data_IF_531570486132
#
_entry.id   IF_531570486132
#
_cell.length_a   1.000
_cell.length_b   1.000
_cell.length_c   1.000
_cell.angle_alpha   90.00
_cell.angle_beta   90.00
_cell.angle_gamma   90.00
#
_symmetry.space_group_name_H-M   'P 1'
#
loop_
_entity.id
_entity.type
_entity.pdbx_description
1 polymer ?
#
# COMPACT_ATOMS: atom_id res chain seq x y z
N UNK A 1 14.49 27.81 -12.53
CA UNK A 1 15.38 26.35 -13.33
C UNK A 1 14.17 25.84 -13.06
N UNK A 2 13.36 25.68 -13.80
CA UNK A 2 12.37 24.92 -13.58
C UNK A 2 12.96 23.20 -14.01
N UNK A 3 13.18 22.50 -13.19
CA UNK A 3 13.45 20.88 -13.52
C UNK A 3 12.04 20.48 -13.72
N UNK A 4 12.13 20.35 -14.89
CA UNK A 4 11.34 19.28 -15.39
C UNK A 4 11.33 18.18 -15.07
N UNK A 5 10.52 17.92 -14.08
CA UNK A 5 10.71 16.42 -13.19
C UNK A 5 9.98 15.39 -14.54
N UNK A 6 10.40 13.91 -14.63
CA UNK A 6 9.76 12.97 -15.37
C UNK A 6 8.55 13.13 -15.64
N UNK A 7 7.94 13.22 -16.92
CA UNK A 7 6.89 13.41 -16.87
C UNK A 7 6.04 11.63 -16.73
N UNK A 8 4.66 12.20 -16.34
CA UNK A 8 3.93 10.29 -16.29
C UNK A 8 3.92 10.09 -17.75
N UNK A 9 3.88 8.56 -18.28
CA UNK A 9 3.66 7.59 -19.38
C UNK A 9 2.24 7.99 -19.42
N UNK A 10 1.17 7.69 -18.67
CA UNK A 10 -0.24 7.30 -19.03
C UNK A 10 -0.73 8.34 -17.38
N UNK A 11 -1.71 8.81 -17.79
CA UNK A 11 -2.53 9.15 -16.81
C UNK A 11 -4.57 9.10 -16.91
N UNK A 12 -4.74 8.83 -15.35
CA UNK A 12 -6.33 9.05 -15.94
C UNK A 12 -7.01 10.51 -14.34
N UNK A 13 -7.85 10.78 -15.67
CA UNK A 13 -7.91 11.91 -14.78
C UNK A 13 -9.71 11.59 -13.97
N UNK A 14 -9.80 12.37 -13.13
CA UNK A 14 -11.44 12.30 -11.92
C UNK A 14 -11.80 13.29 -11.91
N UNK A 15 -12.95 13.50 -11.73
CA UNK A 15 -13.51 14.69 -11.13
C UNK A 15 -13.55 15.07 -9.99
N UNK A 16 -13.12 14.23 -8.76
CA UNK A 16 -12.78 14.47 -7.27
C UNK A 16 -11.34 14.20 -6.98
N UNK A 17 -10.87 14.75 -5.99
CA UNK A 17 -9.46 14.56 -5.40
C UNK A 17 -9.67 13.21 -4.88
N UNK A 18 -8.65 12.64 -5.36
CA UNK A 18 -7.87 11.12 -5.06
C UNK A 18 -7.46 11.09 -3.52
N UNK A 19 -7.94 10.50 -2.57
CA UNK A 19 -7.90 10.50 -1.09
C UNK A 19 -7.12 9.51 -1.00
N UNK A 20 -7.01 8.58 -1.69
CA UNK A 20 -5.83 6.87 -1.21
C UNK A 20 -6.55 6.01 -2.79
N UNK A 21 -5.63 4.66 -3.24
CA UNK A 21 -6.18 4.26 -4.27
C UNK A 21 -5.03 2.55 -4.18
N UNK A 22 -5.46 1.84 -4.63
CA UNK A 22 -5.29 0.31 -4.64
C UNK A 22 -5.26 -0.22 -5.80
N UNK A 23 -4.29 -0.57 -6.62
CA UNK A 23 -4.18 -1.68 -7.37
C UNK A 23 -3.36 -3.11 -6.82
N UNK A 24 -4.72 -3.75 -7.17
CA UNK A 24 -4.38 -5.04 -6.77
C UNK A 24 -3.27 -5.82 -7.13
N UNK A 25 -2.52 -6.21 -5.81
CA UNK A 25 -1.27 -7.01 -6.00
C UNK A 25 -1.26 -8.70 -6.36
N UNK A 26 -2.50 -8.73 -7.01
CA UNK A 26 -2.58 -10.51 -6.54
C UNK A 26 -3.12 -10.81 -8.30
N UNK A 27 -2.61 -12.03 -9.08
CA UNK A 27 -2.16 -12.29 -10.38
C UNK A 27 -3.66 -12.17 -11.05
N UNK A 28 -4.45 -12.67 -10.59
CA UNK A 28 -5.81 -12.61 -10.87
C UNK A 28 -6.42 -11.55 -10.77
N UNK A 29 -6.13 -10.62 -10.52
CA UNK A 29 -6.97 -9.31 -10.48
C UNK A 29 -6.17 -7.92 -10.78
N UNK A 30 -5.07 -8.36 -11.51
CA UNK A 30 -3.74 -7.05 -11.33
C UNK A 30 -4.50 -5.65 -12.20
N UNK A 31 -5.27 -6.23 -12.85
CA UNK A 31 -5.67 -4.85 -13.67
C UNK A 31 -6.96 -4.31 -12.81
N UNK A 32 -7.23 -4.34 -11.90
CA UNK A 32 -8.50 -4.21 -10.80
C UNK A 32 -7.13 -2.90 -10.49
N UNK A 33 -8.43 -1.64 -10.31
CA UNK A 33 -7.92 -0.62 -9.40
C UNK A 33 -9.46 0.15 -8.39
N UNK A 34 -8.82 0.18 -7.26
CA UNK A 34 -9.87 0.61 -6.27
C UNK A 34 -9.46 2.06 -6.33
N UNK A 35 -10.09 3.19 -6.34
CA UNK A 35 -9.79 4.72 -6.09
C UNK A 35 -10.63 5.15 -4.82
N UNK A 36 -10.36 5.48 -4.05
CA UNK A 36 -10.77 5.99 -2.85
C UNK A 36 -10.84 7.49 -2.99
N UNK A 37 -11.96 8.41 -3.22
CA UNK A 37 -12.80 9.71 -2.90
C UNK A 37 -13.19 9.92 -2.10
N UNK A 38 -14.18 10.99 -1.89
CA UNK A 38 -14.31 12.09 -0.51
C UNK A 38 -15.17 10.83 0.07
N UNK A 39 -16.53 10.34 -0.74
CA UNK A 39 -17.07 10.07 0.25
C UNK A 39 -17.70 8.47 -0.95
N UNK A 40 -16.86 7.62 -1.45
CA UNK A 40 -17.11 6.68 -2.83
C UNK A 40 -15.65 6.15 -2.89
N UNK A 41 -15.75 5.20 -3.43
CA UNK A 41 -14.81 4.10 -4.11
C UNK A 41 -15.27 4.15 -4.92
N UNK A 42 -14.42 4.55 -6.04
CA UNK A 42 -14.51 3.79 -7.72
C UNK A 42 -13.76 2.51 -7.66
N UNK A 43 -14.36 1.59 -8.42
CA UNK A 43 -13.82 0.13 -8.65
C UNK A 43 -13.59 0.23 -10.42
N UNK A 44 -12.14 0.14 -10.64
CA UNK A 44 -12.35 0.10 -12.19
C UNK A 44 -11.03 -1.26 -12.76
N UNK A 45 -11.42 -1.08 -14.15
CA UNK A 45 -10.35 -1.70 -14.78
C UNK A 45 -8.84 -1.24 -15.00
N UNK A 46 -7.85 -1.31 -15.36
CA UNK A 46 -6.95 -0.54 -16.37
C UNK A 46 -6.23 -1.47 -16.96
N UNK A 47 -5.77 -1.53 -18.53
CA UNK A 47 -5.10 -2.14 -19.18
C UNK A 47 -3.99 -1.07 -19.71
N UNK A 48 -2.88 -1.82 -20.05
CA UNK A 48 -1.84 -1.18 -20.31
C UNK A 48 -1.60 -1.56 -21.86
N UNK A 49 -1.11 -1.21 -22.78
CA UNK A 49 0.01 -0.89 -24.25
C UNK A 49 0.05 -2.45 -24.17
N UNK A 50 1.10 -2.99 -23.31
CA UNK A 50 1.61 -4.24 -23.61
C UNK A 50 0.79 -5.56 -23.27
N UNK A 51 -0.47 -5.22 -22.85
CA UNK A 51 -1.16 -6.42 -22.47
C UNK A 51 -2.67 -6.46 -23.90
N UNK A 52 -2.51 -5.52 -24.87
CA UNK A 52 -3.60 -5.03 -25.75
C UNK A 52 -3.28 -5.09 -26.56
N UNK A 53 -3.65 -5.61 -27.75
CA UNK A 53 -3.22 -5.74 -29.43
C UNK A 53 -2.71 -4.12 -30.31
N UNK A 54 -3.89 -3.62 -29.69
CA UNK A 54 -3.97 -2.06 -30.05
C UNK A 54 -2.64 -1.78 -29.66
N UNK A 55 -1.98 -1.89 -28.77
CA UNK A 55 -1.07 -1.29 -27.81
C UNK A 55 -1.85 0.37 -27.52
N UNK A 56 -2.82 0.35 -26.42
CA UNK A 56 -3.86 1.50 -26.00
C UNK A 56 -3.17 1.35 -24.69
N UNK A 57 -3.75 2.12 -23.98
CA UNK A 57 -3.75 2.80 -22.29
C UNK A 57 -5.34 2.48 -22.23
N UNK A 58 -5.97 1.71 -21.54
CA UNK A 58 -7.51 2.21 -21.25
C UNK A 58 -7.62 1.81 -19.74
N UNK A 59 -8.58 2.75 -19.74
CA UNK A 59 -9.17 2.97 -18.26
C UNK A 59 -11.08 2.46 -18.11
N UNK A 60 -11.24 1.67 -17.50
CA UNK A 60 -12.69 1.30 -17.64
C UNK A 60 -13.26 1.73 -16.37
N UNK A 61 -13.94 2.02 -15.60
CA UNK A 61 -14.91 1.65 -14.70
C UNK A 61 -16.07 0.74 -14.23
N UNK A 62 -15.93 0.17 -13.42
CA UNK A 62 -16.59 -1.02 -13.24
C UNK A 62 -18.18 -0.87 -12.52
N UNK A 63 -17.14 0.15 -11.52
CA UNK A 63 -18.35 0.20 -10.45
C UNK A 63 -18.15 1.55 -9.41
N UNK A 64 -19.18 2.28 -9.03
CA UNK A 64 -19.39 3.15 -7.87
C UNK A 64 -19.83 3.03 -6.61
N UNK A 65 -19.26 2.49 -5.43
CA UNK A 65 -20.01 2.27 -4.16
C UNK A 65 -19.84 3.53 -3.23
N UNK A 66 -20.70 3.92 -2.94
CA UNK A 66 -20.81 4.71 -1.68
C UNK A 66 -20.10 4.30 -0.02
N UNK A 67 -19.56 5.62 -0.02
CA UNK A 67 -18.48 5.05 1.14
C UNK A 67 -19.17 6.01 2.35
N UNK A 68 -19.77 6.27 3.68
CA UNK A 68 -20.14 6.41 4.35
C UNK A 68 -19.27 7.71 5.11
N UNK A 69 -17.88 7.54 5.19
CA UNK A 69 -16.89 8.40 5.71
C UNK A 69 -15.83 8.19 4.56
N UNK A 70 -14.93 9.51 4.85
CA UNK A 70 -14.06 9.33 3.92
C UNK A 70 -13.07 8.15 4.95
N UNK A 71 -12.32 7.44 3.06
CA UNK A 71 -11.39 6.72 3.50
C UNK A 71 -10.32 6.92 3.12
N UNK A 72 -9.08 6.28 3.77
CA UNK A 72 -7.95 6.95 3.81
C UNK A 72 -7.06 5.71 3.55
N UNK A 73 -6.86 4.48 3.78
CA UNK A 73 -6.10 3.21 3.07
C UNK A 73 -7.59 2.70 2.46
N UNK A 74 -6.99 1.40 1.38
CA UNK A 74 -7.88 0.54 0.94
C UNK A 74 -6.89 -0.62 0.40
N UNK A 75 -7.46 -1.76 0.53
CA UNK A 75 -6.60 -3.07 0.47
C UNK A 75 -7.75 -4.07 -0.54
N UNK A 76 -7.16 -4.96 -1.59
CA UNK A 76 -8.03 -5.91 -1.89
C UNK A 76 -7.62 -6.97 -1.37
N UNK A 77 -8.63 -7.63 -1.59
CA UNK A 77 -8.82 -9.37 -0.99
C UNK A 77 -7.99 -10.48 -1.75
N UNK A 78 -7.05 -11.22 -1.27
CA UNK A 78 -6.32 -12.17 -2.30
C UNK A 78 -7.30 -13.49 -3.05
N UNK A 79 -8.59 -13.51 -2.17
CA UNK A 79 -10.17 -13.87 -3.31
C UNK A 79 -10.52 -13.06 -4.25
N UNK A 80 -10.43 -12.34 -4.56
CA UNK A 80 -10.73 -11.11 -5.64
C UNK A 80 -9.88 -11.58 -6.75
N UNK A 81 -11.44 -12.25 -7.74
CA UNK A 81 -10.91 -12.41 -9.33
C UNK A 81 -11.86 -11.81 -10.04
N UNK A 82 -11.82 -11.62 -11.42
CA UNK A 82 -13.17 -11.56 -12.40
C UNK A 82 -13.42 -12.75 -13.36
N UNK A 83 -12.56 -13.76 -12.92
CA UNK A 83 -12.42 -14.32 -13.45
C UNK A 83 -13.66 -16.00 -13.42
N UNK A 84 -13.64 -15.83 -11.84
CA UNK A 84 -14.78 -16.83 -11.22
C UNK A 84 -15.85 -16.30 -11.67
N UNK A 85 -17.30 -17.47 -12.23
CA UNK A 85 -18.58 -16.78 -11.99
C UNK A 85 -19.20 -17.53 -11.11
N UNK A 86 -19.65 -17.25 -9.92
CA UNK A 86 -20.21 -15.67 -10.06
C UNK A 86 -18.59 -14.32 -9.80
N UNK A 87 -18.52 -13.70 -10.14
CA UNK A 87 -17.49 -12.87 -10.13
C UNK A 87 -17.17 -12.32 -8.50
N UNK A 88 -15.96 -12.44 -8.09
CA UNK A 88 -15.63 -11.90 -6.46
C UNK A 88 -14.98 -10.91 -6.37
N UNK A 89 -15.29 -9.70 -6.27
CA UNK A 89 -14.60 -8.63 -5.30
C UNK A 89 -14.51 -8.23 -4.37
N UNK A 90 -13.48 -8.23 -3.59
CA UNK A 90 -14.00 -8.22 -2.05
C UNK A 90 -12.49 -6.83 -1.60
N UNK A 91 -13.08 -5.89 -1.35
CA UNK A 91 -12.10 -4.84 -1.31
C UNK A 91 -12.18 -4.48 0.60
N UNK A 92 -11.07 -4.01 1.14
CA UNK A 92 -10.99 -3.63 2.65
C UNK A 92 -11.03 -1.83 2.36
N UNK A 93 -11.86 -0.93 3.26
CA UNK A 93 -11.57 0.31 3.45
C UNK A 93 -11.29 0.57 4.60
N UNK A 94 -10.66 1.83 5.38
CA UNK A 94 -10.12 2.38 6.76
C UNK A 94 -10.75 4.04 6.64
N UNK A 95 -11.82 4.04 7.59
CA UNK A 95 -12.60 5.17 7.19
C UNK A 95 -12.34 6.01 8.35
N UNK A 96 -13.09 7.21 8.43
CA UNK A 96 -12.52 8.19 8.77
C UNK A 96 -13.70 8.16 10.00
N UNK A 97 -14.05 7.00 10.12
CA UNK A 97 -15.20 6.80 11.61
C UNK A 97 -14.42 5.73 12.27
N UNK A 98 -13.38 5.09 12.14
CA UNK A 98 -12.13 4.31 12.96
C UNK A 98 -12.35 2.40 12.98
N UNK A 99 -13.53 2.64 11.59
CA UNK A 99 -13.96 1.21 11.43
C UNK A 99 -13.54 0.69 9.88
N UNK A 100 -13.34 -0.41 9.56
CA UNK A 100 -13.23 -1.04 8.93
C UNK A 100 -14.47 -1.33 8.03
N UNK A 101 -14.45 -1.28 6.67
CA UNK A 101 -15.77 -1.71 5.84
C UNK A 101 -14.99 -2.64 4.89
N UNK A 102 -15.79 -4.14 5.31
CA UNK A 102 -15.47 -5.12 4.00
C UNK A 102 -16.44 -5.52 2.84
N UNK A 103 -16.05 -4.35 1.85
CA UNK A 103 -17.00 -4.48 0.77
C UNK A 103 -16.96 -5.50 -0.23
N UNK A 104 -18.02 -6.55 -0.60
CA UNK A 104 -17.94 -7.64 -1.36
C UNK A 104 -18.77 -7.53 -2.51
N UNK A 105 -18.82 -7.60 -3.64
CA UNK A 105 -19.40 -7.64 -4.94
C UNK A 105 -19.53 -8.48 -6.04
N UNK A 106 -20.33 -9.03 -7.08
CA UNK A 106 -20.20 -9.48 -8.05
C UNK A 106 -20.37 -8.64 -9.37
N UNK A 107 -20.08 -7.21 -9.05
CA UNK A 107 -20.23 -6.33 -10.00
C UNK A 107 -21.84 -6.30 -10.66
N UNK A 108 -22.48 -7.13 -9.91
CA UNK A 108 -24.10 -6.76 -10.65
C UNK A 108 -24.66 -6.81 -9.58
N UNK A 109 -26.05 -6.63 -8.94
CA UNK A 109 -26.58 -6.14 -8.04
C UNK A 109 -25.79 -6.70 -5.94
N UNK A 110 -25.47 -7.97 -6.41
CA UNK A 110 -25.48 -8.50 -4.86
C UNK A 110 -23.74 -7.67 -4.37
N UNK A 111 -24.28 -6.91 -4.06
CA UNK A 111 -23.72 -5.87 -2.93
C UNK A 111 -23.49 -5.89 -1.24
N UNK A 112 -22.65 -6.23 -0.44
CA UNK A 112 -22.42 -6.55 0.97
C UNK A 112 -21.48 -5.59 1.43
N UNK A 113 -21.55 -5.15 2.62
CA UNK A 113 -21.09 -3.71 3.12
C UNK A 113 -20.88 -5.00 4.93
N UNK A 114 -19.76 -5.16 5.19
CA UNK A 114 -19.66 -5.47 6.90
C UNK A 114 -18.40 -4.80 7.39
N UNK A 115 -18.92 -3.84 8.44
CA UNK A 115 -18.45 -3.40 10.07
C UNK A 115 -17.66 -4.38 10.32
N UNK A 116 -16.17 -3.52 10.43
CA UNK A 116 -15.32 -4.36 11.86
C UNK A 116 -15.10 -3.19 12.57
N UNK A 117 -15.65 -3.65 13.72
CA UNK A 117 -15.66 -2.40 15.03
C UNK A 117 -14.65 -3.27 16.15
N UNK A 118 -13.68 -2.36 15.89
CA UNK A 118 -12.28 -2.29 17.32
C UNK A 118 -11.78 -1.52 17.70
N UNK A 119 -10.97 -0.98 16.56
CA UNK A 119 -10.31 0.18 16.52
C UNK A 119 -10.41 1.46 16.93
N UNK A 120 -9.96 2.03 18.49
CA UNK A 120 -10.54 3.51 18.87
C UNK A 120 -10.13 4.43 18.33
N UNK A 121 -9.24 5.02 17.26
CA UNK A 121 -9.35 5.79 16.60
C UNK A 121 -8.34 5.80 15.03
N UNK A 122 -7.98 6.73 14.28
CA UNK A 122 -7.63 6.75 12.99
C UNK A 122 -6.62 4.95 12.53
N UNK A 123 -7.59 4.13 11.46
CA UNK A 123 -7.37 3.26 11.57
C UNK A 123 -5.69 3.31 9.99
N UNK A 124 -4.57 3.45 10.09
CA UNK A 124 -3.58 3.96 9.45
C UNK A 124 -3.34 3.25 8.17
N UNK A 125 -3.66 1.93 8.50
CA UNK A 125 -3.84 1.27 7.41
C UNK A 125 -3.83 -0.35 7.59
N UNK A 126 -5.00 -0.92 6.65
CA UNK A 126 -4.64 -2.09 6.27
C UNK A 126 -4.33 -3.09 5.31
N UNK A 127 -4.19 -3.88 5.49
CA UNK A 127 -3.46 -5.32 4.91
C UNK A 127 -3.68 -7.25 4.85
N UNK A 128 -4.28 -7.26 3.14
CA UNK A 128 -4.39 -8.78 3.77
C UNK A 128 -3.42 -9.75 3.70
N UNK A 129 -3.31 -10.83 4.29
CA UNK A 129 -2.45 -12.04 4.46
C UNK A 129 -2.54 -12.14 3.01
N UNK A 130 -1.42 -13.07 2.47
CA UNK A 130 -1.33 -13.72 0.89
C UNK A 130 -2.52 -15.19 1.07
N UNK A 131 -2.56 -15.63 2.10
CA UNK A 131 -3.58 -17.07 2.08
C UNK A 131 -4.77 -16.48 2.60
N UNK A 132 -5.37 -14.99 2.69
CA UNK A 132 -6.57 -14.60 3.17
C UNK A 132 -7.20 -15.58 4.10
N UNK A 133 -6.06 -15.72 5.57
CA UNK A 133 -6.95 -16.32 6.54
C UNK A 133 -6.70 -14.67 7.13
N UNK A 134 -5.89 -13.87 7.47
CA UNK A 134 -6.45 -13.08 8.00
C UNK A 134 -6.32 -11.60 7.50
N UNK A 135 -7.29 -10.52 7.78
CA UNK A 135 -6.51 -9.10 7.57
C UNK A 135 -6.01 -8.41 8.78
N UNK A 136 -5.02 -7.37 8.50
CA UNK A 136 -4.13 -6.81 9.67
C UNK A 136 -5.02 -5.32 9.28
N UNK A 137 -5.39 -4.59 10.49
CA UNK A 137 -5.12 -3.23 10.61
C UNK A 137 -4.56 -2.90 11.80
N UNK A 138 -4.05 -1.30 11.32
CA UNK A 138 -2.83 -1.10 11.81
C UNK A 138 -3.56 0.79 12.66
N UNK A 139 -3.51 0.75 13.54
CA UNK A 139 -4.03 2.45 14.42
C UNK A 139 -3.21 3.32 14.84
N UNK A 140 -3.80 4.55 15.25
CA UNK A 140 -3.46 5.65 16.15
C UNK A 140 -3.88 5.30 17.50
N UNK A 141 -4.21 4.58 17.53
CA UNK A 141 -4.89 3.49 19.15
C UNK A 141 -3.94 2.66 19.98
N UNK A 142 -2.46 3.16 19.12
CA UNK A 142 -1.74 2.26 19.42
C UNK A 142 -1.57 0.41 19.42
N UNK A 143 -3.02 0.17 18.44
CA UNK A 143 -2.76 -1.28 18.44
C UNK A 143 -2.69 -1.92 17.25
N UNK A 144 -2.05 -3.13 16.75
CA UNK A 144 -2.42 -3.82 15.48
C UNK A 144 -3.67 -4.94 15.52
N UNK A 145 -4.42 -4.88 14.72
CA UNK A 145 -5.75 -5.97 15.37
C UNK A 145 -5.56 -7.10 13.91
N UNK A 146 -5.82 -8.23 13.98
CA UNK A 146 -6.00 -9.32 13.54
C UNK A 146 -7.35 -9.84 13.36
N UNK A 147 -7.97 -9.54 11.68
CA UNK A 147 -9.54 -10.23 11.73
C UNK A 147 -9.50 -11.23 10.83
N UNK A 148 -10.10 -12.35 11.22
CA UNK A 148 -10.00 -13.88 10.71
C UNK A 148 -10.96 -13.92 9.33
N UNK A 149 -10.90 -13.78 8.49
CA UNK A 149 -11.54 -13.38 7.45
C UNK A 149 -12.30 -14.96 6.98
N UNK A 150 -12.14 -16.30 7.27
CA UNK A 150 -12.77 -17.09 7.15
C UNK A 150 -13.68 -17.50 8.55
N UNK A 151 -13.37 -16.70 9.27
CA UNK A 151 -14.89 -16.92 10.54
C UNK A 151 -15.34 -15.45 10.68
N UNK A 152 -15.87 -15.21 9.48
CA UNK A 152 -17.03 -13.85 9.35
C UNK A 152 -15.73 -12.79 9.46
N UNK A 153 -14.87 -12.27 9.66
CA UNK A 153 -14.37 -11.43 9.85
C UNK A 153 -13.98 -11.08 11.57
N UNK A 154 -14.46 -12.49 12.43
CA UNK A 154 -14.38 -11.88 13.55
C UNK A 154 -12.56 -11.72 14.26
N UNK A 155 -13.09 -10.83 15.02
CA UNK A 155 -11.68 -10.37 15.87
C UNK A 155 -10.82 -11.60 16.56
N UNK A 156 -9.43 -11.34 15.88
CA UNK A 156 -8.20 -12.19 16.02
C UNK A 156 -7.81 -11.80 17.21
N UNK A 157 -6.07 -12.16 17.20
CA UNK A 157 -4.96 -11.35 18.31
C UNK A 157 -5.03 -10.14 17.76
N UNK A 158 -4.93 -9.38 19.14
CA UNK A 158 -4.08 -7.88 18.77
C UNK A 158 -3.19 -7.95 19.58
N UNK A 159 -2.37 -6.89 19.31
CA UNK A 159 -0.99 -6.68 19.57
C UNK A 159 -1.09 -4.71 19.98
N UNK A 160 -0.39 -5.06 21.31
CA UNK A 160 -0.54 -3.02 21.94
C UNK A 160 1.01 -2.65 21.79
N UNK A 161 1.24 -1.15 21.24
CA UNK A 161 2.34 -0.43 21.64
C UNK A 161 3.06 0.56 21.86
N UNK A 162 3.84 1.18 22.54
CA UNK A 162 3.71 2.44 23.08
C UNK A 162 3.69 3.92 22.22
N UNK A 163 3.70 3.60 20.89
CA UNK A 163 2.59 4.46 19.67
C UNK A 163 2.24 4.09 19.00
N UNK A 164 1.81 5.34 17.93
CA UNK A 164 1.18 4.50 16.99
C UNK A 164 1.46 3.97 15.71
N UNK A 165 0.86 3.16 15.34
CA UNK A 165 1.17 2.07 14.57
C UNK A 165 1.08 2.79 13.21
N UNK A 166 1.66 2.50 12.28
CA UNK A 166 1.91 3.65 10.89
C UNK A 166 1.56 2.56 9.61
N UNK A 167 1.97 1.60 9.54
CA UNK A 167 1.84 0.35 8.93
C UNK A 167 1.95 -1.05 9.34
N UNK A 168 1.62 -2.07 8.38
CA UNK A 168 1.46 -3.03 8.49
C UNK A 168 1.54 -3.88 7.28
N UNK A 169 2.39 -4.75 6.71
CA UNK A 169 2.86 -5.86 6.28
C UNK A 169 2.73 -7.06 5.67
N UNK A 170 2.61 -8.14 5.64
CA UNK A 170 2.52 -9.16 5.67
C UNK A 170 3.55 -9.58 4.69
N UNK A 171 4.27 -11.24 5.16
CA UNK A 171 5.22 -11.15 4.29
C UNK A 171 4.95 -12.00 2.90
N UNK A 172 5.80 -11.26 1.87
CA UNK A 172 4.90 -12.01 0.62
C UNK A 172 4.53 -13.77 0.44
N UNK A 173 5.52 -14.32 0.62
CA UNK A 173 5.88 -15.74 0.04
C UNK A 173 5.08 -16.46 1.86
N UNK A 174 5.74 -16.68 2.87
CA UNK A 174 5.62 -16.88 4.21
C UNK A 174 4.37 -16.89 4.68
N UNK A 175 3.10 -17.57 4.96
CA UNK A 175 2.33 -17.43 5.81
C UNK A 175 2.55 -16.99 7.37
N UNK A 176 1.81 -16.16 7.63
CA UNK A 176 1.47 -15.85 9.50
C UNK A 176 3.20 -15.20 9.63
N UNK A 177 3.65 -14.15 9.24
CA UNK A 177 4.69 -13.45 9.45
C UNK A 177 4.14 -11.73 8.78
N UNK A 178 4.35 -11.07 9.75
CA UNK A 178 3.91 -9.80 9.81
C UNK A 178 4.86 -8.43 10.06
N UNK A 179 5.15 -7.71 9.35
CA UNK A 179 5.79 -6.72 9.54
C UNK A 179 4.75 -5.77 10.27
N UNK A 180 5.25 -5.19 11.49
CA UNK A 180 4.37 -4.33 11.89
C UNK A 180 5.15 -2.95 12.57
N UNK A 181 5.12 -1.65 11.75
CA UNK A 181 5.33 -0.35 12.17
C UNK A 181 5.31 0.66 13.26
N UNK A 182 5.93 0.70 14.01
CA UNK A 182 5.46 1.47 15.04
C UNK A 182 6.36 2.62 14.70
N UNK A 183 5.60 4.15 14.82
CA UNK A 183 5.64 5.16 14.93
C UNK A 183 7.04 5.98 15.40
N UNK A 184 7.14 5.18 16.68
CA UNK A 184 8.61 5.36 17.47
C UNK A 184 9.88 5.54 16.76
N UNK A 185 9.46 4.50 15.97
CA UNK A 185 11.05 4.58 15.05
C UNK A 185 11.36 2.58 14.89
N UNK A 186 10.37 2.05 15.32
CA UNK A 186 10.29 0.35 14.92
C UNK A 186 9.85 -0.43 14.52
N UNK A 187 10.47 -1.17 13.82
CA UNK A 187 9.88 -2.21 12.73
C UNK A 187 9.72 -3.55 13.59
N UNK A 188 8.83 -4.16 13.81
CA UNK A 188 8.53 -5.19 14.45
C UNK A 188 8.42 -6.28 13.45
N UNK A 189 8.75 -7.51 13.50
CA UNK A 189 8.47 -9.00 12.94
C UNK A 189 8.23 -9.88 13.87
N UNK A 190 6.85 -10.04 13.30
CA UNK A 190 5.69 -11.11 14.16
C UNK A 190 5.41 -12.14 13.38
N UNK A 191 5.58 -13.84 14.23
CA UNK A 191 5.05 -14.66 13.72
C UNK A 191 3.94 -14.59 14.18
N UNK A 192 2.54 -14.60 13.69
CA UNK A 192 1.04 -14.42 14.16
C UNK A 192 0.77 -15.49 14.93
N UNK A 193 0.75 -17.39 14.12
CA UNK A 193 0.21 -18.15 14.61
C UNK A 193 1.16 -18.36 15.96
N UNK A 194 2.19 -17.84 16.46
CA UNK A 194 2.96 -18.63 17.36
C UNK A 194 2.79 -17.27 18.26
N UNK A 195 2.13 -15.89 17.83
CA UNK A 195 1.31 -14.88 18.75
C UNK A 195 3.14 -14.28 19.62
N UNK A 196 4.14 -14.63 18.58
CA UNK A 196 5.35 -14.12 19.33
C UNK A 196 6.51 -12.93 18.09
N UNK A 197 6.78 -11.98 18.97
CA UNK A 197 7.75 -11.07 18.18
C UNK A 197 8.89 -12.05 17.74
N UNK A 198 9.62 -12.33 16.65
CA UNK A 198 10.82 -12.93 16.08
C UNK A 198 12.14 -11.74 16.51
N UNK A 199 11.65 -10.55 15.72
CA UNK A 199 12.89 -9.89 15.66
C UNK A 199 12.49 -8.43 15.64
N UNK A 200 12.69 -7.30 16.06
CA UNK A 200 12.80 -5.93 16.51
C UNK A 200 14.25 -5.16 15.51
N UNK A 201 14.12 -4.31 14.52
CA UNK A 201 14.76 -3.42 13.76
C UNK A 201 14.27 -2.08 14.07
N UNK A 202 15.09 -0.60 14.50
CA UNK A 202 14.89 0.57 14.99
C UNK A 202 15.95 1.55 14.01
N UNK A 203 15.05 2.17 13.88
CA UNK A 203 15.34 3.79 12.89
C UNK A 203 16.00 4.64 13.75
N UNK A 204 17.43 5.23 13.25
CA UNK A 204 18.25 6.18 14.30
C UNK A 204 17.19 7.18 14.32
N UNK A 205 16.16 7.68 13.66
CA UNK A 205 15.50 8.77 13.48
C UNK A 205 13.61 8.25 13.33
N UNK A 206 13.23 9.46 13.46
CA UNK A 206 11.33 9.15 14.07
C UNK A 206 11.05 10.46 13.83
N UNK A 207 9.91 10.82 13.30
CA UNK A 207 8.62 9.71 13.44
C UNK A 207 9.38 8.60 12.22
N UNK A 208 8.49 7.38 12.33
CA UNK A 208 8.47 5.90 11.01
C UNK A 208 7.14 6.55 10.36
N UNK A 209 6.95 6.46 9.03
CA UNK A 209 6.04 6.86 8.29
C UNK A 209 5.36 5.42 7.55
N UNK A 210 6.60 4.66 7.11
CA UNK A 210 5.97 3.47 6.35
C UNK A 210 6.81 2.34 6.40
N UNK A 211 6.70 1.09 6.24
CA UNK A 211 7.52 -0.12 6.00
C UNK A 211 6.97 -0.56 4.54
N UNK A 212 7.67 -1.58 3.79
CA UNK A 212 7.38 -2.51 3.00
C UNK A 212 8.78 -3.32 2.58
N UNK A 213 8.26 -4.84 2.57
CA UNK A 213 8.55 -5.90 1.95
C UNK A 213 9.19 -5.75 0.46
N UNK A 214 10.75 -6.10 0.37
CA UNK A 214 11.52 -6.66 -0.98
C UNK A 214 10.19 -8.03 -1.89
N UNK A 215 9.77 -7.37 -2.76
CA UNK A 215 8.81 -8.44 -2.78
C UNK A 215 9.94 -9.75 -3.68
N UNK A 216 10.66 -9.50 -4.35
CA UNK A 216 11.81 -10.60 -5.00
C UNK A 216 12.60 -11.40 -3.84
N UNK A 217 13.16 -10.46 -3.08
CA UNK A 217 13.55 -11.18 -1.83
C UNK A 217 13.26 -10.54 -0.25
N UNK A 218 12.70 -11.53 0.44
CA UNK A 218 11.75 -10.85 1.26
C UNK A 218 13.07 -10.95 2.75
N UNK A 219 14.12 -10.70 2.51
CA UNK A 219 15.16 -11.23 3.37
C UNK A 219 15.23 -9.56 3.85
N UNK A 220 14.90 -8.57 2.81
CA UNK A 220 15.06 -7.36 2.85
C UNK A 220 14.09 -6.53 3.32
N UNK A 221 13.58 -4.97 4.07
CA UNK A 221 12.89 -4.82 4.24
C UNK A 221 13.27 -3.30 3.64
N UNK A 222 12.62 -2.26 4.10
CA UNK A 222 12.56 -0.91 3.49
C UNK A 222 11.56 -0.20 4.80
N UNK A 223 12.20 0.99 5.21
CA UNK A 223 11.46 2.08 6.10
C UNK A 223 11.50 3.42 5.87
N UNK A 224 10.69 3.62 5.79
CA UNK A 224 11.06 5.12 5.77
C UNK A 224 10.89 6.13 6.89
N UNK A 225 11.74 7.01 7.08
CA UNK A 225 11.35 7.44 8.81
C UNK A 225 12.27 9.14 8.31
N UNK A 226 11.27 9.95 9.08
CA UNK A 226 11.35 11.53 7.99
C UNK A 226 11.64 11.41 6.92
N UNK A 227 12.77 11.80 6.32
CA UNK A 227 13.02 12.11 4.93
C UNK A 227 13.60 11.17 4.50
N UNK A 228 13.94 10.08 5.22
CA UNK A 228 15.17 9.22 5.34
C UNK A 228 14.69 7.27 4.96
N UNK A 229 15.53 6.50 3.77
CA UNK A 229 14.81 5.88 3.25
C UNK A 229 15.78 4.71 3.85
N UNK A 230 15.35 3.72 4.62
CA UNK A 230 16.52 2.67 5.07
C UNK A 230 16.14 1.62 4.95
N UNK A 231 17.06 0.72 4.75
CA UNK A 231 17.13 -0.64 3.88
C UNK A 231 17.87 -1.74 4.86
N UNK A 232 17.04 -2.39 5.42
CA UNK A 232 17.75 -3.73 6.42
C UNK A 232 17.59 -5.28 5.14
N UNK A 233 18.67 -5.66 6.07
CA UNK A 233 18.61 -7.26 5.53
C UNK A 233 18.27 -7.80 6.86
N UNK A 234 17.60 -8.48 7.40
CA UNK A 234 16.56 -9.25 8.49
C UNK A 234 17.38 -10.61 8.75
N UNK A 235 18.21 -11.17 7.81
CA UNK A 235 19.33 -12.19 8.48
C UNK A 235 20.45 -11.11 9.40
N UNK A 236 21.00 -10.71 9.21
CA UNK A 236 22.38 -9.20 9.64
C UNK A 236 21.30 -8.18 10.32
N UNK A 237 19.98 -8.38 11.16
CA UNK A 237 19.81 -7.00 11.48
C UNK A 237 19.81 -5.77 12.54
N UNK A 238 21.18 -6.11 13.11
CA UNK A 238 22.18 -5.44 13.86
C UNK A 238 21.98 -3.95 13.80
N UNK A 239 22.05 -3.50 12.30
CA UNK A 239 21.74 -2.10 11.87
C UNK A 239 21.52 -2.08 10.30
N UNK A 240 20.81 -0.94 9.53
CA UNK A 240 20.80 -0.85 8.24
C UNK A 240 21.69 -0.98 7.55
N UNK A 241 21.57 -1.31 6.26
CA UNK A 241 22.70 -1.74 5.59
C UNK A 241 23.14 -0.30 4.77
N UNK A 242 21.81 0.16 4.64
CA UNK A 242 22.27 1.45 3.89
C UNK A 242 20.76 2.75 5.00
N UNK A 243 21.51 3.91 4.96
CA UNK A 243 20.16 5.20 5.21
C UNK A 243 20.47 6.08 4.63
N UNK A 244 19.22 6.56 3.80
CA UNK A 244 20.18 7.50 2.95
C UNK A 244 18.90 8.87 2.14
N UNK A 245 18.98 9.81 2.97
CA UNK A 245 18.21 11.05 2.60
C UNK A 245 17.77 11.30 1.15
N UNK A 246 16.31 11.17 0.97
CA UNK A 246 15.55 11.17 -0.28
C UNK A 246 15.00 12.16 -0.41
N UNK A 247 14.13 12.79 1.10
CA UNK A 247 13.06 13.83 1.15
C UNK A 247 13.63 14.88 2.04
N UNK A 248 13.51 16.02 1.69
CA UNK A 248 14.42 17.51 2.65
C UNK A 248 13.55 17.36 4.49
N UNK A 249 12.24 16.86 3.67
CA UNK A 249 11.50 17.32 5.11
C UNK A 249 11.02 15.59 5.65
N UNK A 250 9.76 15.35 4.95
CA UNK A 250 9.48 13.89 5.84
C UNK A 250 9.05 13.24 4.28
N UNK A 251 9.00 11.84 4.53
CA UNK A 251 8.79 10.62 3.81
C UNK A 251 7.14 10.29 4.29
N UNK A 252 6.15 10.05 3.40
CA UNK A 252 5.12 9.53 3.43
C UNK A 252 4.97 8.41 3.77
N UNK A 253 5.32 7.85 1.84
CA UNK A 253 5.19 6.50 2.01
C UNK A 253 6.80 5.41 0.92
N UNK A 254 7.03 4.58 1.60
CA UNK A 254 7.93 4.27 0.73
C UNK A 254 7.91 2.62 0.13
N UNK A 255 7.78 1.73 -1.14
CA UNK A 255 7.83 0.74 -1.52
C UNK A 255 8.52 0.33 -2.44
N UNK A 256 8.97 -1.09 -2.38
CA UNK A 256 9.87 -2.24 -3.32
C UNK A 256 9.04 -2.11 -4.74
N UNK A 257 9.67 -1.95 -5.64
CA UNK A 257 9.50 -2.50 -6.73
C UNK A 257 9.51 -4.19 -7.21
N UNK A 258 7.82 -4.70 -7.43
CA UNK A 258 8.00 -6.35 -7.48
C UNK A 258 9.34 -6.42 -8.52
N UNK A 259 9.66 -5.62 -9.38
CA UNK A 259 10.71 -6.10 -10.26
C UNK A 259 11.77 -6.38 -10.18
N UNK A 260 12.38 -5.45 -9.01
CA UNK A 260 14.00 -5.20 -8.97
C UNK A 260 13.68 -5.56 -7.34
N UNK A 261 14.70 -6.35 -6.85
CA UNK A 261 15.48 -6.10 -5.60
C UNK A 261 16.30 -4.78 -5.06
N UNK A 262 16.48 -3.95 -6.20
CA UNK A 262 17.12 -2.93 -5.60
C UNK A 262 16.22 -1.55 -6.17
N UNK A 263 15.17 -1.48 -6.29
CA UNK A 263 14.34 -0.49 -7.07
C UNK A 263 13.55 -0.05 -5.56
N UNK A 264 13.27 1.05 -5.11
CA UNK A 264 11.74 1.75 -4.54
C UNK A 264 11.69 2.92 -5.17
N UNK A 265 10.28 3.17 -4.52
CA UNK A 265 9.54 4.28 -5.07
C UNK A 265 9.29 5.12 -3.98
N UNK A 266 9.28 6.15 -3.55
CA UNK A 266 9.01 6.59 -2.41
C UNK A 266 8.21 8.24 -2.63
N UNK A 267 7.25 8.67 -1.64
CA UNK A 267 6.93 10.34 -1.91
C UNK A 267 6.76 11.09 -0.58
N UNK A 268 7.30 12.33 -0.50
CA UNK A 268 7.94 13.21 0.18
C UNK A 268 7.46 14.79 0.22
N UNK A 269 7.51 15.31 1.43
CA UNK A 269 7.41 16.84 1.76
C UNK A 269 8.81 17.26 1.57
N UNK A 270 8.35 18.69 0.74
CA UNK A 270 8.01 20.00 0.98
C UNK A 270 6.61 19.47 -0.04
N UNK A 271 7.27 18.98 -1.00
CA UNK A 271 6.34 19.39 -2.36
C UNK A 271 5.85 17.94 -3.38
N UNK A 272 5.35 17.28 -2.15
CA UNK A 272 4.72 15.87 -2.65
C UNK A 272 5.59 14.99 -3.68
N UNK A 273 6.91 15.10 -3.78
CA UNK A 273 7.72 15.01 -4.87
C UNK A 273 7.99 12.47 -4.84
N UNK A 274 7.23 12.19 -6.03
CA UNK A 274 7.35 10.96 -6.20
C UNK A 274 9.04 10.76 -6.39
N UNK A 275 9.66 10.51 -6.12
CA UNK A 275 11.12 9.67 -6.49
C UNK A 275 10.97 8.37 -6.22
N UNK A 276 11.98 7.59 -7.43
CA UNK A 276 12.29 6.23 -7.90
C UNK A 276 13.51 6.17 -7.74
N UNK A 277 14.38 5.23 -6.82
CA UNK A 277 15.55 4.60 -6.84
C UNK A 277 16.06 3.80 -6.96
N UNK A 278 17.32 3.56 -7.12
CA UNK A 278 17.88 2.29 -6.93
C UNK A 278 19.06 2.56 -5.93
N UNK A 279 18.84 1.23 -4.77
CA UNK A 279 19.37 1.57 -3.61
C UNK A 279 20.89 2.50 -3.89
N UNK A 280 22.09 1.63 -4.32
CA UNK A 280 23.34 2.16 -4.23
C UNK A 280 23.26 3.28 -5.36
N UNK A 281 22.37 3.72 -6.08
CA UNK A 281 22.48 5.71 -6.89
C UNK A 281 22.19 6.45 -6.15
N UNK A 282 23.32 7.63 -6.36
CA UNK A 282 23.27 8.70 -5.27
C UNK A 282 21.15 9.51 -5.99
N UNK A 283 21.18 9.53 -7.26
CA UNK A 283 20.31 10.29 -8.23
C UNK A 283 19.23 9.66 -8.38
N UNK A 284 17.65 9.71 -7.87
CA UNK A 284 16.62 9.25 -8.99
C UNK A 284 16.76 8.49 -10.07
N UNK A 285 16.10 7.64 -10.74
CA UNK A 285 15.78 7.39 -11.84
C UNK A 285 14.33 8.29 -12.32
N UNK A 286 13.41 8.59 -11.82
CA UNK A 286 12.45 8.96 -11.93
C UNK A 286 12.33 10.26 -10.78
N UNK A 287 12.03 11.74 -11.09
CA UNK A 287 11.34 12.37 -10.36
C UNK A 287 10.41 13.65 -10.77
N UNK A 288 9.55 12.92 -10.44
CA UNK A 288 8.27 14.11 -10.38
C UNK A 288 7.18 15.12 -9.49
N UNK A 289 6.67 16.02 -9.63
CA UNK A 289 6.63 16.60 -8.63
C UNK A 289 4.54 16.48 -8.67
N UNK A 290 4.12 16.27 -7.32
CA UNK A 290 2.56 15.88 -7.71
C UNK A 290 2.24 16.86 -7.03
N UNK A 291 0.60 17.24 -7.40
CA UNK A 291 0.41 18.53 -6.73
C UNK A 291 -0.30 18.09 -5.51
N UNK A 292 -0.78 16.75 -5.06
CA UNK A 292 -1.45 16.64 -3.81
C UNK A 292 -0.94 15.00 -4.06
N UNK A 293 -0.32 14.46 -2.36
CA UNK A 293 -0.59 12.89 -2.39
C UNK A 293 -1.87 12.40 -1.87
N UNK A 294 -2.15 11.34 -2.58
CA UNK A 294 -3.14 9.94 -2.76
C UNK A 294 -2.86 8.66 -2.61
N UNK A 295 -1.55 8.56 -2.52
CA UNK A 295 -1.01 7.23 -2.33
C UNK A 295 0.00 7.05 -3.27
N UNK A 296 0.67 5.59 -3.17
CA UNK A 296 1.70 5.27 -4.26
C UNK A 296 1.28 3.93 -4.08
N UNK A 297 1.54 2.92 -5.72
CA UNK A 297 1.94 1.53 -5.54
C UNK A 297 2.16 1.40 -7.08
N UNK A 298 2.79 0.03 -6.87
CA UNK A 298 3.51 -0.05 -8.39
C UNK A 298 2.52 -1.20 -8.69
N UNK A 299 2.45 -1.48 -10.00
CA UNK A 299 1.42 -2.56 -10.79
C UNK A 299 2.53 -3.49 -10.62
N UNK A 300 1.54 -5.07 -10.67
CA UNK A 300 2.09 -6.24 -9.98
C UNK A 300 3.02 -6.92 -10.86
N UNK A 301 2.90 -7.23 -12.28
CA UNK A 301 3.43 -7.27 -13.10
C UNK A 301 4.39 -6.30 -14.07
N UNK A 302 3.50 -5.44 -14.37
CA UNK A 302 4.61 -4.40 -15.16
C UNK A 302 5.42 -3.53 -14.69
N UNK A 303 6.21 -2.99 -15.00
CA UNK A 303 7.41 -2.05 -14.43
C UNK A 303 6.72 -0.44 -14.36
N UNK A 304 5.63 -0.64 -13.99
CA UNK A 304 4.51 0.79 -13.52
C UNK A 304 4.49 1.08 -12.38
N UNK A 305 5.37 2.29 -11.95
CA UNK A 305 4.81 2.87 -10.58
C UNK A 305 3.84 4.15 -10.91
N UNK A 306 2.97 3.92 -9.94
CA UNK A 306 1.65 4.66 -10.20
C UNK A 306 1.77 5.72 -8.58
N UNK A 307 1.22 6.88 -9.13
CA UNK A 307 1.14 7.49 -7.64
C UNK A 307 -0.06 8.77 -7.92
N UNK A 308 -0.99 9.23 -6.95
CA UNK A 308 -2.15 10.09 -7.48
C UNK A 308 -1.49 11.83 -6.80
N UNK A 309 -1.69 12.43 -7.71
CA UNK A 309 -1.49 14.13 -7.86
C UNK A 309 -3.00 14.61 -8.20
N UNK A 310 -3.62 14.80 -6.69
CA UNK A 310 -4.87 15.65 -6.61
C UNK A 310 -5.85 15.12 -7.19
N UNK A 311 -6.54 15.19 -8.83
CA UNK A 311 -7.33 14.50 -9.45
C UNK A 311 -7.08 13.51 -10.57
N UNK A 312 -5.69 13.71 -10.66
CA UNK A 312 -4.72 12.76 -11.79
C UNK A 312 -4.65 11.69 -10.71
N UNK A 313 -4.80 10.19 -11.41
CA UNK A 313 -4.01 9.18 -11.25
C UNK A 313 -2.75 9.01 -12.17
N UNK A 314 -1.34 9.07 -12.00
CA UNK A 314 -0.19 9.53 -13.11
C UNK A 314 0.30 7.43 -13.06
N UNK A 315 1.03 7.34 -14.15
CA UNK A 315 1.54 6.23 -14.09
C UNK A 315 2.82 6.57 -14.73
N UNK A 316 3.86 6.12 -14.26
CA UNK A 316 5.32 6.27 -15.22
C UNK A 316 5.90 4.80 -15.12
N UNK A 317 6.41 4.43 -16.66
CA UNK A 317 6.86 2.87 -16.59
C UNK A 317 8.58 3.16 -16.36
N UNK A 318 8.94 2.43 -15.61
CA UNK A 318 10.36 2.44 -14.52
C UNK A 318 11.60 1.88 -15.89
N UNK A 319 12.72 2.25 -15.82
CA UNK A 319 13.75 1.49 -16.25
C UNK A 319 14.16 0.40 -15.71
N UNK A 320 13.77 -1.08 -15.63
CA UNK A 320 14.24 -1.76 -14.64
C UNK A 320 15.39 -2.48 -15.20
#
# INVERSE_FOLDING_TARGET
MDTKGSPPTHTISLPEQIITFELSSYEWSQNLLCIALMDKLVLGSVRFPEENDNESFEWNQLKEIHHKSRPHSVAFAPETSLAVVPKKVIIASAGSDYKIHIFQSDLDQNDTVQLLEGHRSYVNHVSWDPDGEFLASCSDDNSCILWKCKEDYAQGPSFFFGSAVVSAKWHPEESGHLLIAEKCGVVHLYKVHLKTSMLSVETDTNPLSYVDWNLSNSAYVVAMARGNVFFWDLKNSSWPIENKPLHDECGHIVKFSPHSEHVVASIGKPNATLKVIHMKNKLPQIEAKLLLYGGLCWHYQLPYVVAASDRALCFWKVLI
#
